data_IF_654001253257
#
_entry.id   IF_654001253257
#
_cell.length_a   1.000
_cell.length_b   1.000
_cell.length_c   1.000
_cell.angle_alpha   90.00
_cell.angle_beta   90.00
_cell.angle_gamma   90.00
#
_symmetry.space_group_name_H-M   'P 1'
#
loop_
_entity.id
_entity.type
_entity.pdbx_description
1 polymer ?
#
# COMPACT_ATOMS: atom_id res chain seq x y z
N UNK A 1 -10.45 15.91 35.58
CA UNK A 1 -9.39 15.82 34.28
C UNK A 1 -8.26 14.89 33.85
N UNK A 2 -8.70 14.43 32.60
CA UNK A 2 -7.47 13.93 32.28
C UNK A 2 -6.33 14.36 31.56
N UNK A 3 -5.41 13.36 32.48
CA UNK A 3 -3.63 13.84 32.41
C UNK A 3 -3.56 13.88 31.15
N UNK A 4 -2.37 14.55 30.48
CA UNK A 4 -1.59 14.64 29.33
C UNK A 4 -1.38 13.82 28.65
N UNK A 5 -0.54 12.48 29.58
CA UNK A 5 0.07 11.63 29.08
C UNK A 5 -1.44 10.30 28.37
N UNK A 6 -2.39 10.63 29.10
CA UNK A 6 -3.46 9.39 28.86
C UNK A 6 -4.59 9.62 26.94
N UNK A 7 -3.92 11.17 26.58
CA UNK A 7 -4.43 11.96 25.73
C UNK A 7 -3.34 11.41 24.10
N UNK A 8 -2.09 11.43 25.06
CA UNK A 8 -0.81 11.35 23.78
C UNK A 8 -0.89 9.49 23.87
N UNK A 9 -0.98 8.92 24.72
CA UNK A 9 -1.39 7.34 24.55
C UNK A 9 -2.27 6.80 23.36
N UNK A 10 -3.35 7.70 23.93
CA UNK A 10 -4.64 7.31 22.67
C UNK A 10 -4.50 7.75 21.29
N UNK A 11 -3.24 8.99 21.38
CA UNK A 11 -3.01 9.75 19.79
C UNK A 11 -2.24 8.11 19.35
N UNK A 12 -1.41 8.29 19.84
CA UNK A 12 -0.61 7.01 19.21
C UNK A 12 -1.23 5.79 18.82
N UNK A 13 -2.13 4.87 19.83
CA UNK A 13 -2.52 3.64 19.36
C UNK A 13 -3.52 3.64 18.15
N UNK A 14 -4.28 5.15 17.85
CA UNK A 14 -4.97 5.31 16.42
C UNK A 14 -4.02 5.65 15.65
N UNK A 15 -3.10 6.43 15.67
CA UNK A 15 -2.28 6.46 14.79
C UNK A 15 -1.44 4.83 13.85
N UNK A 16 -1.19 4.33 14.88
CA UNK A 16 -0.72 2.67 14.88
C UNK A 16 -1.98 2.08 13.87
N UNK A 17 -3.21 1.78 14.51
CA UNK A 17 -4.47 1.45 14.09
C UNK A 17 -4.62 2.31 12.48
N UNK A 18 -4.20 3.23 12.26
CA UNK A 18 -4.52 3.67 10.38
C UNK A 18 -3.23 3.12 9.78
N UNK A 19 -1.77 2.92 10.06
CA UNK A 19 -1.26 2.76 8.95
C UNK A 19 -1.37 1.23 8.65
N UNK A 20 -1.99 0.50 10.26
CA UNK A 20 -2.08 -1.37 9.89
C UNK A 20 -3.48 -1.18 9.25
N UNK A 21 -4.27 -0.70 9.05
CA UNK A 21 -5.45 -0.22 8.56
C UNK A 21 -5.28 -0.22 6.71
N UNK A 22 -4.58 1.16 6.24
CA UNK A 22 -3.86 1.37 5.35
C UNK A 22 -2.93 0.23 4.81
N UNK A 23 -2.06 -0.72 5.32
CA UNK A 23 -1.32 -1.88 4.84
C UNK A 23 -1.71 -3.02 4.79
N UNK A 24 -3.22 -3.33 6.05
CA UNK A 24 -3.52 -4.65 5.62
C UNK A 24 -5.20 -4.31 5.12
N UNK A 25 -5.62 -3.46 5.59
CA UNK A 25 -7.38 -3.34 4.51
C UNK A 25 -7.26 -2.91 3.59
N UNK A 26 -6.93 -1.93 3.69
CA UNK A 26 -6.51 -1.27 2.06
C UNK A 26 -6.04 -1.79 0.83
N UNK A 27 -4.72 -2.10 1.09
CA UNK A 27 -3.77 -3.17 0.22
C UNK A 27 -5.00 -4.10 -0.02
N UNK A 28 -5.47 -4.81 0.47
CA UNK A 28 -5.81 -6.17 0.19
C UNK A 28 -7.54 -5.85 -0.55
N UNK A 29 -7.64 -4.41 -0.17
CA UNK A 29 -9.11 -4.02 -0.99
C UNK A 29 -8.60 -3.69 -2.22
N UNK A 30 -7.47 -3.48 -2.51
CA UNK A 30 -7.40 -3.35 -3.93
C UNK A 30 -6.70 -4.51 -4.66
N UNK A 31 -6.96 -5.68 -3.95
CA UNK A 31 -6.51 -7.35 -4.65
C UNK A 31 -8.25 -7.53 -5.06
N UNK A 32 -9.30 -7.02 -4.43
CA UNK A 32 -10.62 -7.50 -4.88
C UNK A 32 -10.65 -7.38 -6.34
N UNK A 33 -11.70 -8.20 -6.76
CA UNK A 33 -12.52 -7.88 -8.58
C UNK A 33 -13.68 -6.95 -8.49
N UNK A 34 -14.07 -6.55 -7.11
CA UNK A 34 -14.94 -6.12 -6.88
C UNK A 34 -14.88 -4.36 -7.06
N UNK A 35 -15.18 -3.36 -8.00
CA UNK A 35 -14.83 -2.22 -8.58
C UNK A 35 -15.99 -1.59 -7.49
N UNK A 36 -16.21 -1.62 -7.18
CA UNK A 36 -17.11 -0.89 -5.90
C UNK A 36 -15.85 -0.43 -4.87
N UNK A 37 -15.93 -1.96 -4.21
CA UNK A 37 -14.57 -2.29 -3.35
C UNK A 37 -13.35 -1.56 -3.67
N UNK A 38 -12.54 -1.48 -4.71
CA UNK A 38 -11.54 -1.16 -5.13
C UNK A 38 -11.68 0.45 -4.98
N UNK A 39 -12.90 0.91 -5.65
CA UNK A 39 -12.81 2.47 -6.22
C UNK A 39 -12.87 3.04 -4.54
N UNK A 40 -13.62 2.03 -3.43
CA UNK A 40 -13.91 3.18 -2.10
C UNK A 40 -12.32 2.73 -1.65
N UNK A 41 -11.56 2.10 -1.68
CA UNK A 41 -10.48 2.22 -1.30
C UNK A 41 -9.39 3.07 -1.71
N UNK A 42 -9.27 2.87 -3.41
CA UNK A 42 -8.88 3.97 -4.29
C UNK A 42 -8.64 5.78 -3.34
N UNK A 43 -10.11 5.95 -2.59
CA UNK A 43 -10.69 7.01 -2.84
C UNK A 43 -9.90 7.23 -1.38
N UNK A 44 -10.01 6.20 -0.21
CA UNK A 44 -9.48 6.37 1.03
C UNK A 44 -8.10 6.73 1.24
N UNK A 45 -7.51 5.99 0.14
CA UNK A 45 -5.70 6.70 -0.11
C UNK A 45 -5.54 7.53 -0.65
N UNK A 46 -6.22 7.92 -1.13
CA UNK A 46 -5.93 9.41 -2.04
C UNK A 46 -6.49 10.39 -1.02
N UNK A 47 -7.53 10.37 -0.14
CA UNK A 47 -7.82 11.33 0.98
C UNK A 47 -6.60 10.96 2.17
N UNK A 48 -6.30 9.52 2.19
CA UNK A 48 -5.05 9.58 3.61
C UNK A 48 -3.27 10.28 2.63
N UNK A 49 -3.72 10.52 1.58
CA UNK A 49 -2.26 11.32 0.83
C UNK A 49 -2.78 12.63 1.10
N UNK A 50 -3.47 13.17 0.62
CA UNK A 50 -3.72 14.68 1.00
C UNK A 50 -3.61 15.32 2.11
N UNK A 51 -3.88 14.26 3.66
CA UNK A 51 -3.62 14.57 4.49
C UNK A 51 -2.43 14.21 5.35
N UNK A 52 -1.49 13.83 4.64
CA UNK A 52 -0.01 13.82 5.14
C UNK A 52 0.56 15.42 5.07
N UNK A 53 1.81 15.19 5.97
CA UNK A 53 2.52 15.99 6.10
C UNK A 53 3.48 16.36 4.71
N UNK A 54 3.98 17.96 4.83
CA UNK A 54 5.00 17.81 4.05
C UNK A 54 6.11 17.44 4.04
N UNK A 55 6.67 16.79 3.22
CA UNK A 55 8.30 16.16 3.99
C UNK A 55 9.21 17.14 3.81
N UNK A 56 10.28 17.26 5.16
CA UNK A 56 10.99 18.15 5.08
C UNK A 56 12.27 17.35 4.76
N UNK A 57 13.59 18.10 4.84
CA UNK A 57 15.12 17.87 4.14
C UNK A 57 15.41 16.95 5.40
N UNK A 58 14.99 16.78 6.57
CA UNK A 58 15.25 16.02 7.69
C UNK A 58 14.62 14.58 7.13
N UNK A 59 13.96 14.76 7.12
CA UNK A 59 13.22 13.12 7.10
C UNK A 59 13.66 12.69 5.79
N UNK A 60 14.30 12.91 4.87
CA UNK A 60 15.24 13.02 3.25
C UNK A 60 16.21 12.69 4.17
N UNK A 61 17.01 12.97 4.83
CA UNK A 61 18.35 12.14 5.28
C UNK A 61 17.97 11.18 6.59
N UNK A 62 17.26 10.91 6.79
CA UNK A 62 17.01 9.84 7.99
C UNK A 62 16.45 8.55 7.18
N UNK A 63 15.47 8.82 6.24
CA UNK A 63 15.35 7.82 5.13
C UNK A 63 16.42 7.00 4.64
N UNK A 64 17.68 7.70 3.64
CA UNK A 64 18.91 7.58 3.47
C UNK A 64 19.60 6.65 3.80
N UNK A 65 19.56 6.97 5.63
CA UNK A 65 20.19 6.20 6.70
C UNK A 65 19.59 5.01 6.97
N UNK A 66 18.58 4.87 7.24
CA UNK A 66 18.34 3.57 7.19
C UNK A 66 17.81 2.64 6.37
N UNK A 67 17.78 3.27 4.79
CA UNK A 67 18.00 2.30 3.79
C UNK A 67 19.08 1.48 3.59
N UNK A 68 20.53 2.99 4.15
CA UNK A 68 21.87 2.23 3.75
C UNK A 68 21.79 0.77 4.94
N UNK A 69 21.35 1.19 5.65
CA UNK A 69 21.86 0.48 7.15
C UNK A 69 20.81 -1.08 6.79
N UNK A 70 19.60 -0.81 6.17
CA UNK A 70 18.67 -2.12 6.13
C UNK A 70 19.34 -2.85 4.37
N UNK A 71 20.29 -2.06 3.83
CA UNK A 71 20.96 -2.91 2.62
C UNK A 71 22.43 -3.12 3.19
N UNK A 72 23.05 -2.91 4.01
CA UNK A 72 23.83 -3.88 5.06
C UNK A 72 23.38 -4.99 5.50
N UNK A 73 22.17 -5.29 5.89
CA UNK A 73 21.41 -6.30 7.11
C UNK A 73 20.96 -7.07 6.04
N UNK A 74 20.69 -6.60 4.61
CA UNK A 74 20.19 -7.65 3.56
C UNK A 74 21.33 -8.37 2.92
N UNK A 75 22.27 -7.74 2.61
CA UNK A 75 23.81 -8.75 2.43
C UNK A 75 24.16 -9.74 2.86
N UNK A 76 24.05 -9.11 4.84
CA UNK A 76 24.27 -10.19 5.95
C UNK A 76 23.43 -11.63 6.19
N UNK A 77 21.66 -11.67 5.40
CA UNK A 77 21.11 -12.55 5.40
C UNK A 77 21.30 -13.94 4.47
N UNK A 78 22.20 -13.49 3.39
CA UNK A 78 22.34 -14.41 2.26
C UNK A 78 23.42 -15.58 2.77
N UNK A 79 24.20 -15.41 4.27
CA UNK A 79 24.95 -16.48 4.41
C UNK A 79 24.78 -17.41 5.82
N UNK A 80 24.15 -17.43 5.94
CA UNK A 80 23.70 -18.24 7.36
C UNK A 80 22.51 -19.69 6.91
N UNK A 81 22.23 -20.27 6.63
CA UNK A 81 21.28 -21.46 6.30
C UNK A 81 21.74 -22.50 6.38
N UNK A 82 22.71 -23.39 8.06
CA UNK A 82 22.73 -24.88 7.85
C UNK A 82 23.53 -25.38 8.82
N UNK A 83 23.17 -25.66 10.31
CA UNK A 83 22.85 -26.92 10.73
C UNK A 83 22.56 -27.13 12.25
N UNK A 84 21.22 -27.66 12.34
CA UNK A 84 21.30 -28.73 13.60
C UNK A 84 21.30 -28.39 14.81
N UNK A 85 20.08 -28.76 15.61
CA UNK A 85 19.16 -28.86 16.56
C UNK A 85 20.01 -29.88 17.78
N UNK A 86 20.33 -29.79 18.81
CA UNK A 86 20.27 -30.37 20.17
C UNK A 86 19.92 -29.73 21.43
N UNK A 87 19.66 -30.42 22.92
CA UNK A 87 19.00 -29.88 23.63
C UNK A 87 19.09 -29.44 24.80
N UNK A 88 18.71 -28.51 25.61
CA UNK A 88 18.77 -28.36 27.24
C UNK A 88 18.40 -29.50 28.20
N UNK A 89 20.03 -30.08 29.05
CA UNK A 89 19.86 -30.45 30.36
C UNK A 89 19.61 -29.86 31.65
N UNK A 90 18.50 -30.28 32.93
CA UNK A 90 18.69 -29.48 33.88
C UNK A 90 19.32 -29.34 34.85
N UNK A 91 19.32 -28.74 35.70
CA UNK A 91 19.83 -28.82 37.09
C UNK A 91 19.27 -27.85 38.03
N UNK A 92 19.28 -28.59 39.45
CA UNK A 92 17.88 -28.80 40.36
C UNK A 92 18.07 -27.36 41.11
N UNK A 93 16.12 -27.06 41.52
CA UNK A 93 15.96 -26.74 42.92
C UNK A 93 16.54 -25.21 43.41
N UNK A 94 15.13 -24.45 43.19
CA UNK A 94 15.04 -23.97 45.05
C UNK A 94 13.51 -23.91 44.86
N UNK A 95 12.64 -24.50 46.22
CA UNK A 95 11.46 -23.96 45.87
C UNK A 95 10.91 -22.81 46.49
N UNK A 96 10.38 -21.60 45.84
CA UNK A 96 9.61 -20.75 46.00
C UNK A 96 8.38 -20.82 44.72
N UNK A 97 7.27 -20.58 44.82
CA UNK A 97 6.19 -20.54 43.54
C UNK A 97 6.24 -19.57 43.04
N UNK A 98 6.62 -19.37 41.72
CA UNK A 98 7.03 -18.15 40.88
C UNK A 98 6.20 -18.58 40.38
N UNK A 99 5.58 -17.55 40.54
CA UNK A 99 3.86 -17.05 39.49
C UNK A 99 4.38 -17.55 38.19
N UNK A 100 3.60 -18.36 37.43
CA UNK A 100 4.29 -19.93 36.18
C UNK A 100 4.22 -18.14 34.59
N UNK A 101 3.27 -16.94 35.35
CA UNK A 101 3.15 -16.48 34.25
C UNK A 101 3.45 -14.84 34.70
N UNK A 102 4.91 -14.68 35.66
CA UNK A 102 5.67 -13.66 35.87
C UNK A 102 4.83 -12.03 35.96
N UNK A 103 3.63 -12.39 35.89
CA UNK A 103 2.96 -11.17 36.18
C UNK A 103 3.20 -9.71 37.55
N UNK A 104 3.68 -11.05 38.59
CA UNK A 104 4.62 -9.86 39.33
C UNK A 104 5.78 -8.97 39.41
N UNK A 105 5.80 -9.18 38.16
CA UNK A 105 6.98 -8.46 37.50
C UNK A 105 6.60 -7.36 36.81
N UNK A 106 5.12 -7.25 37.05
CA UNK A 106 4.59 -5.97 35.67
C UNK A 106 3.53 -5.20 36.37
N UNK A 107 3.34 -5.23 38.25
CA UNK A 107 3.12 -4.88 39.25
C UNK A 107 4.28 -3.83 39.48
N UNK A 108 4.44 -2.37 39.08
CA UNK A 108 5.03 -1.80 40.00
C UNK A 108 4.95 -1.82 41.01
N UNK A 109 6.26 -1.83 42.36
CA UNK A 109 6.00 -2.34 43.32
C UNK A 109 6.20 -0.78 44.07
N UNK A 110 4.99 -0.69 44.94
CA UNK A 110 4.48 0.63 45.35
C UNK A 110 5.28 0.89 46.11
N UNK A 111 6.65 0.97 46.52
CA UNK A 111 7.79 1.33 47.75
C UNK A 111 7.63 3.16 47.38
N UNK A 112 7.28 3.44 48.45
CA UNK A 112 7.08 4.52 49.20
C UNK A 112 8.91 5.64 49.16
N UNK A 113 8.95 6.01 47.60
CA UNK A 113 9.99 7.20 48.04
C UNK A 113 9.88 7.74 46.51
N UNK A 114 9.28 8.91 46.08
CA UNK A 114 9.66 9.72 44.89
C UNK A 114 8.64 11.20 44.84
N UNK A 115 9.50 12.09 45.42
CA UNK A 115 8.84 13.80 44.72
C UNK A 115 9.60 14.33 44.16
N UNK A 116 10.95 14.03 43.91
CA UNK A 116 11.66 14.81 43.32
C UNK A 116 12.39 14.45 41.94
N UNK A 117 11.56 13.74 40.98
CA UNK A 117 12.24 13.44 39.41
C UNK A 117 11.29 13.72 38.27
N UNK A 118 10.01 14.26 38.59
CA UNK A 118 8.72 14.39 37.36
C UNK A 118 9.39 15.99 36.64
N UNK A 119 10.00 16.36 37.10
CA UNK A 119 10.84 17.64 35.83
C UNK A 119 11.10 17.33 34.86
N UNK A 120 12.15 16.16 35.17
CA UNK A 120 13.28 15.72 33.93
C UNK A 120 12.74 14.50 33.04
N UNK A 121 11.73 13.92 33.62
CA UNK A 121 10.69 12.89 32.79
C UNK A 121 9.89 13.26 31.98
N UNK A 122 9.10 14.85 32.22
CA UNK A 122 8.25 14.96 31.56
C UNK A 122 9.13 15.46 30.35
N UNK A 123 10.39 15.99 29.50
CA UNK A 123 10.82 16.68 29.03
C UNK A 123 11.28 15.47 27.75
N UNK A 124 11.93 14.39 28.76
CA UNK A 124 12.19 13.31 27.95
C UNK A 124 10.75 12.29 27.11
N UNK A 125 9.61 11.99 27.85
CA UNK A 125 8.72 11.96 27.64
C UNK A 125 8.18 12.47 26.32
N UNK A 126 8.15 13.78 26.51
CA UNK A 126 7.72 15.00 25.27
C UNK A 126 8.40 14.40 24.08
N UNK A 127 9.54 13.86 24.42
CA UNK A 127 10.60 13.99 23.20
C UNK A 127 11.05 12.80 22.21
N UNK A 128 10.67 11.76 23.48
CA UNK A 128 9.62 10.50 22.63
C UNK A 128 8.38 10.45 22.04
N UNK A 129 7.71 10.78 22.70
CA UNK A 129 6.30 10.85 21.55
C UNK A 129 6.39 11.81 20.41
N UNK A 130 7.55 12.84 20.36
CA UNK A 130 7.74 13.33 19.27
C UNK A 130 8.30 12.51 17.68
N UNK A 131 9.07 11.94 18.34
CA UNK A 131 9.77 10.75 17.72
C UNK A 131 9.07 9.45 17.08
N UNK A 132 8.33 9.20 18.03
CA UNK A 132 7.21 8.36 17.66
C UNK A 132 6.05 8.87 16.46
N UNK A 133 5.84 9.87 16.31
CA UNK A 133 5.05 10.37 15.60
C UNK A 133 5.79 10.68 14.58
N UNK A 134 7.16 10.93 14.52
CA UNK A 134 7.87 10.73 13.07
C UNK A 134 8.30 9.75 12.45
N UNK A 135 8.01 8.57 13.03
CA UNK A 135 8.25 7.17 13.08
C UNK A 135 6.81 6.66 12.12
N UNK A 136 5.76 7.33 12.71
CA UNK A 136 4.37 6.71 12.50
C UNK A 136 4.26 7.43 10.91
N UNK A 137 5.02 8.92 10.57
CA UNK A 137 4.36 9.64 9.24
C UNK A 137 5.51 8.80 8.44
N UNK A 138 6.73 8.27 8.60
CA UNK A 138 7.54 7.52 8.18
C UNK A 138 6.72 5.86 7.65
N UNK A 139 6.07 5.57 8.73
CA UNK A 139 5.36 4.23 8.18
C UNK A 139 4.65 4.22 7.45
N UNK A 140 3.24 5.56 7.68
CA UNK A 140 2.37 5.51 7.14
C UNK A 140 2.54 5.91 5.23
N UNK A 141 3.71 6.91 5.27
CA UNK A 141 3.75 7.18 3.69
C UNK A 141 4.55 5.88 3.01
N UNK A 142 5.29 4.84 3.77
CA UNK A 142 5.48 3.81 2.80
C UNK A 142 4.38 2.70 2.73
N UNK A 143 3.14 2.71 3.62
CA UNK A 143 1.99 1.98 3.42
C UNK A 143 1.62 2.52 2.33
N UNK A 144 1.72 3.77 2.15
CA UNK A 144 0.77 4.38 0.87
C UNK A 144 1.64 4.10 -0.07
N UNK A 145 2.66 3.95 -0.66
CA UNK A 145 3.43 3.82 -1.21
C UNK A 145 3.28 2.38 -1.57
N UNK A 146 3.26 1.53 -0.86
CA UNK A 146 3.24 -0.01 -1.63
C UNK A 146 1.51 -0.20 -1.43
N UNK A 147 0.75 0.21 -1.41
CA UNK A 147 -0.58 0.70 -2.30
C UNK A 147 -0.79 1.12 -3.11
N UNK A 148 -0.05 2.40 -3.40
CA UNK A 148 0.17 2.58 -5.11
C UNK A 148 1.15 1.77 -6.03
N UNK A 149 1.88 0.77 -5.71
CA UNK A 149 2.67 -0.38 -6.50
C UNK A 149 1.24 -1.35 -6.69
N UNK A 150 0.74 -2.06 -5.96
CA UNK A 150 -0.15 -2.84 -5.40
C UNK A 150 -1.31 -2.44 -6.77
N UNK A 151 -1.64 -1.08 -6.63
CA UNK A 151 -2.97 -0.59 -7.84
C UNK A 151 -2.50 -0.97 -8.98
N UNK A 152 -1.36 -0.30 -8.98
CA UNK A 152 -0.27 -0.28 -10.79
C UNK A 152 -0.28 -1.84 -11.11
N UNK A 153 0.08 -2.35 -10.40
CA UNK A 153 0.06 -4.19 -11.02
C UNK A 153 -1.11 -4.87 -11.81
N UNK A 154 -1.95 -3.68 -11.14
CA UNK A 154 -3.59 -4.00 -11.45
C UNK A 154 -4.10 -3.53 -12.59
N UNK A 155 -2.89 -2.74 -13.15
CA UNK A 155 -3.23 -2.32 -14.62
C UNK A 155 -3.66 -2.68 -15.44
N UNK A 156 -3.46 -3.79 -15.83
CA UNK A 156 -4.01 -5.13 -16.48
C UNK A 156 -5.18 -5.05 -17.21
N UNK A 157 -6.36 -4.91 -15.56
CA UNK A 157 -7.44 -4.91 -15.07
C UNK A 157 -8.50 -4.15 -16.08
N UNK A 158 -9.03 -4.26 -16.93
CA UNK A 158 -9.82 -3.05 -17.78
C UNK A 158 -10.70 -1.70 -16.82
N UNK A 159 -11.59 -2.86 -15.98
CA UNK A 159 -12.59 -1.57 -14.87
C UNK A 159 -11.76 -0.74 -14.65
N UNK A 160 -10.92 -1.23 -13.56
CA UNK A 160 -9.60 -0.33 -12.91
C UNK A 160 -8.98 0.54 -13.31
N UNK A 161 -8.26 0.53 -14.34
CA UNK A 161 -7.71 1.74 -15.17
C UNK A 161 -7.49 2.96 -15.01
N UNK A 162 -9.17 3.64 -15.33
CA UNK A 162 -9.59 4.48 -14.67
C UNK A 162 -8.79 5.21 -13.53
N UNK A 163 -9.75 4.43 -12.48
CA UNK A 163 -9.14 4.49 -11.23
C UNK A 163 -7.71 4.74 -10.83
N UNK A 164 -7.13 4.24 -11.25
CA UNK A 164 -5.43 3.53 -11.27
C UNK A 164 -4.86 5.04 -11.80
N UNK A 165 -5.14 5.40 -13.11
CA UNK A 165 -5.19 6.55 -13.81
C UNK A 165 -5.21 8.17 -12.68
N UNK A 166 -5.97 7.79 -12.11
CA UNK A 166 -6.56 9.43 -11.24
C UNK A 166 -5.76 9.13 -9.85
N UNK A 167 -5.84 7.84 -9.13
CA UNK A 167 -5.13 7.35 -7.88
C UNK A 167 -3.69 7.94 -8.34
N UNK A 168 -2.56 7.28 -9.51
CA UNK A 168 -1.73 7.81 -9.80
C UNK A 168 -1.36 9.31 -9.78
N UNK A 169 -1.98 10.07 -10.67
CA UNK A 169 -1.82 11.73 -10.84
C UNK A 169 -2.29 12.04 -10.13
N UNK A 170 -3.13 11.84 -8.93
CA UNK A 170 -3.31 12.37 -7.49
C UNK A 170 -2.02 12.50 -6.81
N UNK A 171 -1.20 11.04 -6.18
CA UNK A 171 -0.08 11.01 -5.84
C UNK A 171 1.09 11.94 -6.42
N UNK A 172 1.17 12.15 -7.47
CA UNK A 172 2.11 12.63 -8.13
C UNK A 172 2.04 14.17 -7.94
N UNK A 173 0.75 14.56 -8.38
CA UNK A 173 0.44 16.35 -8.00
C UNK A 173 0.56 16.67 -6.28
N UNK A 174 0.50 15.39 -5.52
CA UNK A 174 0.92 15.55 -4.51
C UNK A 174 2.48 14.89 -3.79
N UNK A 175 3.69 14.88 -4.45
CA UNK A 175 4.66 14.12 -4.46
C UNK A 175 5.56 15.05 -3.44
N UNK A 176 5.53 16.32 -3.32
CA UNK A 176 6.44 17.07 -2.60
C UNK A 176 6.17 16.58 -0.63
N UNK A 177 4.69 15.54 -0.63
CA UNK A 177 4.55 15.01 1.04
C UNK A 177 5.15 13.98 0.99
N UNK A 178 5.82 13.75 -0.23
CA UNK A 178 6.62 12.10 0.19
C UNK A 178 8.34 12.57 0.33
N UNK A 179 9.24 11.49 0.62
CA UNK A 179 11.23 11.55 0.92
C UNK A 179 11.48 11.45 0.02
N UNK A 180 12.70 12.22 -0.48
CA UNK A 180 12.95 12.17 -1.77
C UNK A 180 13.06 11.05 -2.50
N UNK A 181 13.28 9.78 -1.82
CA UNK A 181 13.15 8.79 -2.61
C UNK A 181 12.04 7.79 -2.97
N UNK A 182 11.30 8.25 -2.43
CA UNK A 182 9.87 7.91 -2.81
C UNK A 182 8.87 8.77 -3.67
N UNK A 183 9.53 10.21 -3.93
CA UNK A 183 9.20 10.57 -4.81
C UNK A 183 10.06 10.32 -6.33
N UNK A 184 11.50 9.55 -6.08
CA UNK A 184 11.62 8.75 -7.08
C UNK A 184 10.49 7.56 -7.48
N UNK A 185 10.44 6.82 -6.73
CA UNK A 185 9.83 5.88 -6.73
C UNK A 185 8.37 5.62 -7.20
N UNK A 186 7.61 7.38 -7.30
CA UNK A 186 6.36 7.77 -8.04
C UNK A 186 6.40 8.14 -8.95
N UNK A 187 7.38 8.93 -9.26
CA UNK A 187 7.77 9.47 -10.68
C UNK A 187 7.78 8.36 -11.69
N UNK A 188 8.49 6.91 -11.25
CA UNK A 188 8.98 5.87 -12.07
C UNK A 188 7.71 5.16 -12.11
N UNK A 189 6.79 4.91 -11.11
CA UNK A 189 5.34 4.55 -11.20
C UNK A 189 4.58 5.46 -12.31
N UNK A 190 4.68 6.59 -11.97
CA UNK A 190 3.52 7.31 -12.96
C UNK A 190 3.84 7.39 -14.26
N UNK A 191 5.34 7.45 -14.70
CA UNK A 191 5.91 7.55 -15.94
C UNK A 191 5.08 5.97 -16.88
N UNK A 192 5.23 4.87 -16.22
CA UNK A 192 5.09 3.50 -16.29
C UNK A 192 3.60 3.33 -16.51
N UNK A 193 2.53 4.12 -15.76
CA UNK A 193 1.17 4.14 -15.60
C UNK A 193 0.97 4.78 -17.17
N UNK A 194 1.30 6.21 -16.85
CA UNK A 194 0.90 7.25 -18.41
C UNK A 194 1.67 6.69 -19.99
N UNK A 195 2.57 5.93 -19.82
CA UNK A 195 3.03 5.26 -20.80
C UNK A 195 1.69 3.98 -21.25
N UNK A 196 1.51 3.31 -20.33
CA UNK A 196 0.24 1.97 -20.30
C UNK A 196 -1.09 3.26 -21.20
N UNK A 197 -1.00 3.78 -20.50
CA UNK A 197 -2.46 5.07 -20.41
C UNK A 197 -2.17 5.17 -22.02
N UNK A 198 -1.30 5.86 -22.04
CA UNK A 198 -0.84 6.06 -24.09
C UNK A 198 -1.26 5.39 -24.91
N UNK A 199 -0.43 4.34 -24.23
CA UNK A 199 -0.91 2.91 -25.38
C UNK A 199 -2.38 2.31 -25.45
N UNK A 200 -3.17 2.46 -23.97
CA UNK A 200 -4.29 1.98 -24.27
C UNK A 200 -5.47 3.17 -25.22
N UNK A 201 -4.62 4.38 -25.11
CA UNK A 201 -5.72 5.87 -26.25
C UNK A 201 -5.19 5.22 -27.46
N UNK A 202 -3.86 4.61 -27.64
CA UNK A 202 -3.66 4.31 -29.00
C UNK A 202 -3.92 2.86 -29.88
N UNK A 203 -4.46 2.01 -28.96
CA UNK A 203 -4.82 1.07 -29.33
C UNK A 203 -3.93 -0.13 -29.99
N UNK A 204 -2.77 0.10 -29.56
CA UNK A 204 -1.38 -0.86 -29.41
C UNK A 204 -1.97 -2.07 -28.20
N UNK A 205 -2.09 -2.77 -28.48
CA UNK A 205 -2.00 -4.23 -27.61
C UNK A 205 -0.11 -4.56 -27.31
N UNK A 206 -0.49 -4.88 -26.03
CA UNK A 206 0.80 -5.55 -25.43
C UNK A 206 1.47 -5.96 -25.88
N UNK A 207 1.37 -7.03 -27.35
CA UNK A 207 2.29 -7.53 -28.59
C UNK A 207 2.44 -6.51 -29.73
N UNK A 208 1.79 -5.42 -29.66
CA UNK A 208 2.38 -4.18 -30.71
C UNK A 208 1.74 -4.73 -31.79
N UNK A 209 0.78 -5.28 -31.93
CA UNK A 209 -0.08 -5.26 -33.04
C UNK A 209 -1.58 -4.22 -32.51
N UNK A 210 -1.89 -3.63 -33.60
CA UNK A 210 -3.05 -2.34 -34.19
C UNK A 210 -4.17 -3.48 -33.76
N UNK A 211 -4.66 -3.62 -32.49
CA UNK A 211 -5.79 -4.25 -32.64
C UNK A 211 -7.05 -3.41 -33.06
N UNK A 212 -7.34 -3.75 -34.02
CA UNK A 212 -8.76 -2.92 -35.24
C UNK A 212 -9.50 -2.78 -33.89
N UNK A 213 -9.81 -1.44 -33.83
CA UNK A 213 -10.96 -1.33 -32.77
C UNK A 213 -12.66 -1.80 -33.42
N UNK A 214 -13.19 -2.36 -32.30
CA UNK A 214 -14.28 -3.37 -32.51
C UNK A 214 -15.34 -2.89 -34.05
N UNK A 215 -15.16 -1.31 -34.06
CA UNK A 215 -16.09 -0.22 -34.50
C UNK A 215 -15.52 -0.57 -35.85
N UNK A 216 -14.13 -0.52 -36.13
CA UNK A 216 -13.43 -0.29 -37.45
C UNK A 216 -13.60 -1.72 -38.24
N UNK A 217 -13.39 -3.11 -37.17
CA UNK A 217 -12.82 -4.55 -37.34
C UNK A 217 -14.49 -4.49 -38.21
N UNK A 218 -15.70 -4.27 -37.31
CA UNK A 218 -16.74 -4.17 -38.04
C UNK A 218 -17.26 -3.45 -39.49
N UNK A 219 -16.74 -2.42 -39.61
CA UNK A 219 -17.18 -1.73 -40.76
C UNK A 219 -16.53 -2.25 -41.67
N UNK A 220 -15.09 -2.39 -41.40
CA UNK A 220 -14.18 -3.18 -42.69
C UNK A 220 -15.06 -4.45 -43.05
N UNK A 221 -16.02 -5.57 -41.79
CA UNK A 221 -16.55 -6.30 -42.52
C UNK A 221 -17.95 -6.56 -43.41
N UNK A 222 -18.40 -4.85 -42.58
CA UNK A 222 -19.72 -4.46 -43.69
C UNK A 222 -19.36 -3.60 -44.65
N UNK A 223 -17.98 -2.95 -44.87
CA UNK A 223 -17.92 -2.06 -46.39
C UNK A 223 -17.53 -3.21 -47.26
N UNK A 224 -17.32 -4.89 -46.77
CA UNK A 224 -16.67 -5.67 -47.87
C UNK A 224 -17.99 -6.73 -48.43
N UNK A 225 -18.73 -6.74 -47.12
CA UNK A 225 -20.11 -7.51 -47.28
C UNK A 225 -21.13 -6.77 -48.51
N UNK A 226 -21.48 -7.38 -49.45
CA UNK A 226 -22.41 -7.27 -50.64
C UNK A 226 -23.78 -7.01 -50.27
N UNK A 227 -24.28 -5.58 -49.51
CA UNK A 227 -25.51 -5.21 -49.03
C UNK A 227 -26.87 -5.46 -50.49
N UNK A 228 -27.29 -6.99 -50.61
CA UNK A 228 -28.39 -6.96 -51.69
C UNK A 228 -29.17 -5.87 -51.64
N UNK A 229 -29.42 -5.66 -52.83
CA UNK A 229 -30.39 -4.31 -53.17
C UNK A 229 -31.90 -4.58 -52.49
N UNK A 230 -32.22 -5.79 -52.53
CA UNK A 230 -33.46 -5.82 -51.59
C UNK A 230 -33.53 -6.22 -49.92
N UNK A 231 -32.52 -5.49 -49.45
CA UNK A 231 -32.01 -5.01 -47.78
C UNK A 231 -32.18 -6.45 -47.38
N UNK A 232 -32.15 -7.75 -47.65
CA UNK A 232 -31.62 -8.69 -47.43
C UNK A 232 -30.46 -8.63 -46.66
N UNK A 233 -29.86 -9.09 -45.55
CA UNK A 233 -28.32 -9.75 -44.98
C UNK A 233 -28.37 -10.70 -45.07
N UNK A 234 -27.39 -11.97 -45.79
CA UNK A 234 -27.99 -13.33 -46.02
C UNK A 234 -28.30 -13.64 -46.67
N UNK A 235 -27.38 -13.55 -48.18
CA UNK A 235 -27.58 -14.22 -49.65
C UNK A 235 -26.23 -15.34 -49.98
N UNK A 236 -25.62 -15.69 -48.91
CA UNK A 236 -25.22 -16.64 -49.00
C UNK A 236 -25.28 -18.06 -48.09
N UNK A 237 -25.73 -18.89 -48.17
CA UNK A 237 -26.86 -19.83 -47.44
C UNK A 237 -26.08 -20.94 -46.71
N UNK A 238 -25.18 -20.30 -45.96
CA UNK A 238 -24.32 -21.18 -45.04
C UNK A 238 -24.33 -20.55 -43.44
N UNK A 239 -24.95 -19.95 -42.81
CA UNK A 239 -24.98 -19.61 -41.39
C UNK A 239 -26.30 -19.30 -40.61
N UNK A 240 -26.87 -20.97 -40.20
CA UNK A 240 -27.64 -21.07 -39.20
C UNK A 240 -27.76 -19.67 -38.49
N UNK A 241 -29.05 -19.28 -38.28
CA UNK A 241 -29.55 -18.35 -37.25
C UNK A 241 -29.71 -18.96 -36.28
N UNK A 242 -28.58 -19.40 -34.77
CA UNK A 242 -29.12 -19.51 -34.00
C UNK A 242 -30.02 -18.67 -32.94
N UNK A 243 -31.37 -18.95 -32.66
CA UNK A 243 -32.52 -18.53 -32.36
C UNK A 243 -32.03 -17.97 -30.80
N UNK A 244 -31.93 -16.32 -30.17
CA UNK A 244 -31.38 -16.72 -28.98
C UNK A 244 -32.46 -16.70 -28.02
N UNK A 245 -33.41 -17.57 -28.05
CA UNK A 245 -34.69 -17.27 -27.59
C UNK A 245 -35.15 -18.93 -27.38
N UNK A 246 -34.80 -19.55 -26.19
CA UNK A 246 -35.32 -20.33 -25.59
C UNK A 246 -34.87 -20.24 -24.09
#
# INVERSE_FOLDING_TARGET
MPSKEFFVSVGNKKEFLTTWMIRAVLANDLYTDDSFVYSKAACKIKDAIANLPVSTTEDDAEEAETLANAGSAKAALVCTSLDVLSPPSPSNSNNDASDPFGLDALLPFIGKKDEKTRGKEMTNSNRMAEEEHKRFIKAQREALLLCLEIAARRYKVPWCQTVIDILAKHAFDHIDRFTLQQRQAIQKLWASIKEQQIRRKQGKSVTGKLDMNAFSGCQEKYANEKISIRHSVGGGGERRAEQWLG
#
